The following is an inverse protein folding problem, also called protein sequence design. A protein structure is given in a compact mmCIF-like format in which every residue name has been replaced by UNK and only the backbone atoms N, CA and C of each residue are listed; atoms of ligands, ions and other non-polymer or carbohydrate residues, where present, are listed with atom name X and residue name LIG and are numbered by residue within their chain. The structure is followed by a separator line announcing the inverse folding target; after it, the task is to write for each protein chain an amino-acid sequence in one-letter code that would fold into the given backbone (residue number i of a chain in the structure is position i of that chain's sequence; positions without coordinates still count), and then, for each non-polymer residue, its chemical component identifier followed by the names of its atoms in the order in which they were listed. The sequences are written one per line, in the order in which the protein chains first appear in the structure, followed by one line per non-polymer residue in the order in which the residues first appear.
data_IF_341736315393
#
_entry.id   IF_341736315393
#
_cell.length_a   1.000
_cell.length_b   1.000
_cell.length_c   1.000
_cell.angle_alpha   90.00
_cell.angle_beta   90.00
_cell.angle_gamma   90.00
#
_symmetry.space_group_name_H-M   'P 1'
#
loop_
_entity.id
_entity.type
_entity.pdbx_description
1 polymer ?
#
# COMPACT_ATOMS: atom_id res chain seq x y z
N UNK A 1 5.15 -0.58 94.44
CA UNK A 1 5.69 0.23 93.33
C UNK A 1 5.10 -1.07 92.21
N UNK A 2 4.61 -0.15 91.25
CA UNK A 2 4.57 -1.21 89.63
C UNK A 2 3.23 -2.36 89.69
N UNK A 3 2.11 -2.16 89.41
CA UNK A 3 1.27 -1.60 88.33
C UNK A 3 1.03 -2.99 87.86
N UNK A 4 -0.57 -2.99 88.33
CA UNK A 4 -1.63 -3.89 86.75
C UNK A 4 -1.37 -3.33 85.53
N UNK A 5 -1.06 -4.41 84.36
CA UNK A 5 -1.79 -4.19 83.14
C UNK A 5 -2.27 -5.74 82.61
N UNK A 6 -3.57 -5.72 82.43
CA UNK A 6 -4.06 -6.72 80.84
C UNK A 6 -3.74 -6.16 80.35
N UNK A 7 -4.06 -6.73 78.96
CA UNK A 7 -3.84 -6.64 77.59
C UNK A 7 -4.25 -7.35 76.72
N UNK A 8 -5.66 -7.66 76.36
CA UNK A 8 -6.10 -8.17 75.34
C UNK A 8 -5.55 -8.42 74.05
N UNK A 9 -6.00 -9.98 73.75
CA UNK A 9 -5.18 -10.33 72.58
C UNK A 9 -6.81 -10.57 71.85
N UNK A 10 -6.63 -9.11 71.22
CA UNK A 10 -7.65 -8.89 70.11
C UNK A 10 -7.25 -9.77 68.72
N UNK A 11 -7.86 -10.57 68.30
CA UNK A 11 -8.45 -11.41 66.52
C UNK A 11 -7.73 -10.83 65.89
N UNK A 12 -6.73 -11.07 65.11
CA UNK A 12 -6.17 -10.68 63.76
C UNK A 12 -6.78 -11.88 63.30
N UNK A 13 -7.98 -11.60 63.27
CA UNK A 13 -8.62 -12.46 62.08
C UNK A 13 -8.90 -11.90 60.33
N UNK A 14 -8.52 -12.17 59.13
CA UNK A 14 -8.69 -12.26 57.94
C UNK A 14 -8.00 -11.21 57.27
N UNK A 15 -7.07 -11.48 56.77
CA UNK A 15 -6.60 -10.00 55.41
C UNK A 15 -5.71 -11.59 54.75
N UNK A 16 -6.65 -12.34 53.93
CA UNK A 16 -6.52 -13.41 53.02
C UNK A 16 -7.87 -13.37 52.04
N UNK A 17 -8.20 -12.03 51.57
CA UNK A 17 -9.03 -12.03 50.32
C UNK A 17 -9.08 -10.86 49.63
N UNK A 18 -8.48 -9.69 49.65
CA UNK A 18 -8.15 -8.58 48.68
C UNK A 18 -7.31 -8.23 47.55
N UNK A 19 -6.80 -9.77 47.18
CA UNK A 19 -6.15 -9.64 45.93
C UNK A 19 -7.15 -10.28 44.17
N UNK A 20 -7.84 -11.24 44.98
CA UNK A 20 -8.54 -11.80 43.77
C UNK A 20 -10.10 -10.68 42.73
N UNK A 21 -10.39 -9.89 43.83
CA UNK A 21 -11.46 -8.86 43.28
C UNK A 21 -10.71 -7.63 42.25
N UNK A 22 -9.92 -7.47 41.82
CA UNK A 22 -9.25 -6.25 40.90
C UNK A 22 -9.16 -6.97 39.75
N UNK A 23 -8.80 -8.77 39.63
CA UNK A 23 -8.75 -9.63 38.32
C UNK A 23 -10.32 -9.61 37.54
N UNK A 24 -11.15 -9.28 38.18
CA UNK A 24 -12.84 -9.89 37.59
C UNK A 24 -13.12 -8.28 37.23
N UNK A 25 -12.34 -7.61 37.44
CA UNK A 25 -13.45 -6.01 36.66
C UNK A 25 -12.49 -5.45 35.83
N UNK A 26 -11.78 -5.99 34.89
CA UNK A 26 -11.38 -5.52 33.64
C UNK A 26 -12.78 -6.44 32.82
N UNK A 27 -13.67 -5.70 32.86
CA UNK A 27 -14.26 -6.36 31.27
C UNK A 27 -13.49 -6.09 30.15
N UNK A 28 -13.05 -7.16 29.57
CA UNK A 28 -12.29 -7.47 28.28
C UNK A 28 -13.13 -6.46 27.13
N UNK A 29 -13.38 -4.83 27.48
CA UNK A 29 -14.35 -4.47 26.85
C UNK A 29 -13.45 -4.49 25.18
N UNK A 30 -13.47 -5.92 24.90
CA UNK A 30 -13.33 -6.09 23.20
C UNK A 30 -14.27 -4.76 22.51
N UNK A 31 -14.20 -3.86 22.40
CA UNK A 31 -14.90 -3.33 21.91
C UNK A 31 -14.77 -3.68 20.29
N UNK A 32 -15.95 -4.19 19.39
CA UNK A 32 -15.65 -4.66 18.03
C UNK A 32 -15.31 -2.87 17.34
N UNK A 33 -13.89 -3.28 16.47
CA UNK A 33 -14.36 -2.11 15.75
C UNK A 33 -15.30 -2.00 14.95
N UNK A 34 -15.65 -0.67 14.67
CA UNK A 34 -17.15 -0.78 14.15
C UNK A 34 -16.53 -0.46 12.91
N UNK A 35 -17.37 -1.14 11.62
CA UNK A 35 -16.92 -1.25 9.89
C UNK A 35 -16.74 -0.16 9.87
N UNK A 36 -15.30 0.36 9.32
CA UNK A 36 -15.06 1.26 8.82
C UNK A 36 -14.18 1.76 7.34
N UNK A 37 -14.98 2.51 6.46
CA UNK A 37 -14.87 2.58 5.34
C UNK A 37 -14.62 4.26 4.53
N UNK A 38 -13.83 4.44 4.26
CA UNK A 38 -13.10 5.71 3.62
C UNK A 38 -12.74 5.49 1.45
N UNK A 39 -12.56 6.21 1.41
CA UNK A 39 -12.79 7.08 -0.31
C UNK A 39 -11.67 7.98 -0.32
N UNK A 40 -10.32 8.02 -1.53
CA UNK A 40 -9.73 8.83 -1.35
C UNK A 40 -9.52 8.50 -3.03
N UNK A 41 -9.63 9.95 -3.90
CA UNK A 41 -9.34 9.72 -5.27
C UNK A 41 -7.66 9.60 -5.63
N UNK A 42 -7.46 8.77 -6.12
CA UNK A 42 -6.42 8.53 -6.20
C UNK A 42 -5.73 9.38 -7.83
N UNK A 43 -6.46 9.10 -8.60
CA UNK A 43 -6.42 9.94 -9.84
C UNK A 43 -7.53 10.63 -10.60
N UNK A 44 -7.53 11.92 -10.64
CA UNK A 44 -8.12 12.75 -11.35
C UNK A 44 -9.33 12.06 -12.66
N UNK A 45 -9.95 12.52 -13.05
CA UNK A 45 -10.39 12.09 -14.36
C UNK A 45 -9.73 13.25 -14.65
N UNK A 46 -8.59 12.90 -16.28
CA UNK A 46 -7.47 13.25 -17.30
C UNK A 46 -6.66 14.05 -16.64
N UNK A 47 -6.32 13.62 -15.73
CA UNK A 47 -5.21 13.98 -15.10
C UNK A 47 -3.97 13.26 -15.74
N UNK A 48 -2.47 14.24 -15.35
CA UNK A 48 -2.01 13.94 -16.41
C UNK A 48 -2.11 14.19 -18.20
N UNK A 49 -3.00 14.32 -18.63
CA UNK A 49 -3.59 14.54 -20.16
C UNK A 49 -3.78 13.22 -20.49
N UNK A 50 -3.91 11.82 -19.65
CA UNK A 50 -4.50 10.73 -19.81
C UNK A 50 -6.02 10.81 -20.28
N UNK A 51 -6.23 9.97 -21.32
CA UNK A 51 -8.49 9.75 -21.09
C UNK A 51 -8.27 9.29 -20.14
N UNK A 52 -7.72 8.18 -19.38
CA UNK A 52 -8.09 7.15 -18.43
C UNK A 52 -6.62 6.59 -17.63
N UNK A 53 -6.69 6.40 -16.10
CA UNK A 53 -5.85 6.14 -15.44
C UNK A 53 -6.71 4.16 -15.17
N UNK A 54 -5.70 3.38 -15.32
CA UNK A 54 -6.02 2.05 -15.36
C UNK A 54 -5.38 1.59 -13.80
N UNK A 55 -5.75 1.08 -13.18
CA UNK A 55 -4.80 0.95 -11.92
C UNK A 55 -4.99 -0.46 -11.00
N UNK A 56 -3.98 -1.58 -11.90
CA UNK A 56 -3.56 -2.75 -11.55
C UNK A 56 -3.28 -3.34 -9.95
N UNK A 57 -2.39 -2.42 -9.07
CA UNK A 57 -2.07 -3.29 -8.14
C UNK A 57 -1.74 -1.77 -7.23
N UNK A 58 -1.77 -2.35 -5.90
CA UNK A 58 -1.03 -1.83 -4.45
C UNK A 58 -0.06 -2.21 -3.99
N UNK A 59 0.74 -1.97 -3.21
CA UNK A 59 1.93 -2.30 -2.67
C UNK A 59 2.14 -1.21 -1.65
N UNK A 60 2.25 -2.15 0.09
CA UNK A 60 2.48 -1.46 0.70
C UNK A 60 4.22 -1.73 1.35
N UNK A 61 5.20 -0.50 1.54
CA UNK A 61 6.35 -0.57 2.00
C UNK A 61 6.28 -0.91 3.39
N UNK A 62 7.76 -1.20 3.45
CA UNK A 62 8.07 -1.38 4.89
C UNK A 62 7.91 -0.49 6.30
N UNK A 63 7.80 0.74 5.63
CA UNK A 63 7.20 1.98 6.41
C UNK A 63 6.19 2.19 6.40
N UNK A 64 5.21 1.49 5.62
CA UNK A 64 3.56 1.90 6.03
C UNK A 64 3.58 2.76 4.54
N UNK A 65 4.48 3.17 4.19
CA UNK A 65 3.33 4.23 2.24
C UNK A 65 2.92 3.45 1.72
N UNK A 66 1.98 3.70 0.84
CA UNK A 66 1.27 2.88 0.03
C UNK A 66 1.40 3.22 -1.42
N UNK A 67 1.99 2.64 -1.96
CA UNK A 67 2.44 2.61 -3.85
C UNK A 67 0.83 2.29 -4.49
N UNK A 68 0.39 3.08 -5.41
CA UNK A 68 -0.44 3.11 -6.38
C UNK A 68 0.02 3.03 -7.76
N UNK A 69 0.27 2.06 -8.89
CA UNK A 69 0.70 1.55 -10.06
C UNK A 69 -0.73 1.66 -11.03
N UNK A 70 -0.25 2.42 -11.88
CA UNK A 70 -1.35 2.97 -12.85
C UNK A 70 -0.81 3.18 -14.51
N UNK A 71 -1.44 2.58 -15.52
CA UNK A 71 -1.54 2.79 -16.65
C UNK A 71 -2.19 4.03 -16.98
N UNK A 72 -1.60 5.09 -17.43
CA UNK A 72 -1.47 5.92 -18.22
C UNK A 72 -2.01 6.06 -19.23
N UNK A 73 -3.53 5.77 -19.76
CA UNK A 73 -3.57 5.52 -21.08
C UNK A 73 -3.97 6.29 -22.13
N UNK A 74 -3.58 6.91 -23.95
CA UNK A 74 -3.80 7.47 -24.18
C UNK A 74 -5.53 7.73 -24.99
N UNK A 75 -5.89 6.43 -24.48
CA UNK A 75 -7.69 6.63 -25.35
C UNK A 75 -8.26 5.40 -24.12
N UNK A 76 -9.37 5.18 -23.39
CA UNK A 76 -10.19 4.42 -23.04
C UNK A 76 -10.32 3.24 -23.46
N UNK A 77 -10.37 2.14 -23.27
CA UNK A 77 -10.60 0.80 -23.66
C UNK A 77 -9.80 0.40 -24.93
N UNK A 78 -9.02 1.23 -24.98
CA UNK A 78 -7.60 0.12 -26.16
C UNK A 78 -6.86 -0.23 -25.06
N UNK A 79 -6.82 -1.65 -24.96
CA UNK A 79 -5.51 -2.35 -24.17
C UNK A 79 -4.15 -2.46 -25.23
N UNK A 80 -4.47 -2.66 -26.38
CA UNK A 80 -3.48 -2.98 -27.06
C UNK A 80 -2.60 -1.44 -26.86
N UNK A 81 -3.20 -0.21 -27.28
CA UNK A 81 -2.85 1.28 -27.51
C UNK A 81 -1.17 1.92 -26.75
N UNK A 82 -1.17 2.86 -26.79
CA UNK A 82 0.00 3.64 -26.18
C UNK A 82 -0.42 3.79 -24.81
N UNK A 83 0.84 3.68 -23.89
CA UNK A 83 0.23 3.84 -22.70
C UNK A 83 1.70 3.69 -21.25
N UNK A 84 1.24 5.26 -20.47
CA UNK A 84 2.62 5.13 -19.64
C UNK A 84 2.36 4.20 -18.31
N UNK A 85 3.49 4.19 -17.93
CA UNK A 85 3.72 3.31 -16.00
C UNK A 85 3.93 4.41 -15.62
N UNK A 86 2.58 4.23 -14.36
CA UNK A 86 3.07 5.51 -13.33
C UNK A 86 2.37 5.01 -11.88
N UNK A 87 2.72 5.61 -11.47
CA UNK A 87 2.89 5.57 -9.51
C UNK A 87 2.62 6.51 -8.77
N UNK A 88 1.76 6.57 -7.66
CA UNK A 88 1.29 8.08 -6.98
C UNK A 88 2.00 6.95 -5.80
N UNK A 89 1.76 7.95 -4.36
CA UNK A 89 2.26 7.27 -2.94
C UNK A 89 1.63 7.88 -2.35
N UNK A 90 1.33 7.34 -1.10
CA UNK A 90 0.57 7.91 0.36
C UNK A 90 1.41 7.51 1.37
N UNK A 91 1.65 8.43 1.79
CA UNK A 91 2.01 8.51 3.43
C UNK A 91 1.46 8.43 4.59
N UNK A 92 0.01 8.32 4.78
CA UNK A 92 -0.86 8.37 5.67
C UNK A 92 -2.19 7.81 5.11
N UNK A 93 -1.39 6.11 4.86
CA UNK A 93 -2.30 5.28 4.71
C UNK A 93 -3.42 4.92 3.79
N UNK A 94 -3.27 6.20 2.80
CA UNK A 94 -4.35 5.82 1.53
C UNK A 94 -4.85 7.10 1.57
N UNK A 95 -5.23 8.19 2.41
CA UNK A 95 -6.16 9.70 2.63
C UNK A 95 -5.42 10.32 2.09
N UNK A 96 -4.44 10.62 1.59
CA UNK A 96 -3.98 11.69 0.37
C UNK A 96 -3.13 10.98 0.08
N UNK A 97 -2.67 11.53 -1.49
CA UNK A 97 -1.95 10.84 -2.23
C UNK A 97 -0.77 12.46 -2.80
N UNK A 98 0.53 12.00 -2.99
CA UNK A 98 1.42 12.87 -3.73
C UNK A 98 1.02 12.84 -5.12
N UNK A 99 2.30 13.72 -5.61
CA UNK A 99 2.45 14.01 -6.95
C UNK A 99 2.96 12.39 -7.79
N UNK A 100 1.95 12.41 -8.99
CA UNK A 100 2.57 11.58 -9.94
C UNK A 100 3.64 11.50 -10.54
N UNK A 101 4.52 10.01 -10.17
CA UNK A 101 5.49 9.66 -11.02
C UNK A 101 5.55 8.68 -12.15
N UNK A 102 5.92 9.13 -13.20
CA UNK A 102 5.90 8.27 -14.14
C UNK A 102 7.20 7.55 -14.44
N UNK A 103 7.13 6.06 -14.44
CA UNK A 103 7.97 4.92 -14.27
C UNK A 103 8.35 4.88 -15.80
N UNK A 104 7.51 4.62 -16.80
CA UNK A 104 8.21 4.59 -18.56
C UNK A 104 7.01 5.25 -19.27
N UNK A 105 7.44 5.45 -20.31
CA UNK A 105 6.74 7.09 -20.81
C UNK A 105 6.67 6.39 -22.07
N UNK A 106 5.38 6.74 -22.97
CA UNK A 106 4.99 6.32 -24.04
C UNK A 106 5.38 7.54 -25.52
N UNK A 107 6.74 7.62 -25.44
CA UNK A 107 7.39 8.93 -25.79
C UNK A 107 7.65 8.70 -27.41
N UNK A 108 7.54 7.18 -27.40
CA UNK A 108 8.01 6.50 -28.57
C UNK A 108 9.77 6.10 -29.01
N UNK A 109 10.43 6.75 -27.67
CA UNK A 109 11.70 6.73 -27.91
C UNK A 109 12.30 5.46 -27.89
N UNK A 110 11.80 4.40 -27.29
CA UNK A 110 12.11 2.97 -27.45
C UNK A 110 12.39 2.53 -28.54
N UNK A 111 10.91 2.74 -29.05
CA UNK A 111 10.59 2.11 -30.51
C UNK A 111 11.37 2.77 -31.48
N UNK A 112 11.86 3.83 -31.62
CA UNK A 112 12.58 4.37 -32.73
C UNK A 112 13.77 4.43 -32.25
N UNK A 113 14.58 4.11 -31.43
CA UNK A 113 16.07 3.76 -30.70
C UNK A 113 15.85 1.97 -31.34
N UNK A 114 14.56 1.03 -31.65
CA UNK A 114 14.65 -0.46 -32.13
C UNK A 114 14.11 -0.61 -33.42
N UNK A 115 14.13 0.80 -34.57
CA UNK A 115 13.71 0.90 -35.80
C UNK A 115 12.39 0.30 -35.87
N UNK A 116 11.25 0.94 -35.62
CA UNK A 116 10.10 1.37 -35.71
C UNK A 116 9.41 2.58 -34.79
N UNK A 117 10.36 3.60 -35.94
CA UNK A 117 9.92 5.06 -35.93
C UNK A 117 8.47 5.47 -36.30
N UNK A 118 8.10 6.25 -35.31
CA UNK A 118 6.59 6.58 -35.03
C UNK A 118 5.68 6.15 -34.10
N UNK A 119 6.13 4.85 -33.79
CA UNK A 119 5.34 3.86 -32.85
C UNK A 119 5.49 4.35 -31.24
N UNK A 120 4.16 4.46 -30.66
CA UNK A 120 4.82 4.60 -29.06
C UNK A 120 4.27 3.23 -28.26
N UNK A 121 5.67 3.71 -27.14
CA UNK A 121 4.85 2.47 -26.19
C UNK A 121 4.04 2.24 -25.79
N UNK A 122 3.15 0.39 -26.00
CA UNK A 122 2.44 0.12 -24.55
C UNK A 122 3.09 -0.59 -23.60
N UNK A 123 3.12 -0.13 -22.40
CA UNK A 123 3.85 -0.62 -20.99
C UNK A 123 2.79 -1.22 -20.50
N UNK A 124 2.52 -2.25 -20.28
CA UNK A 124 1.70 -3.50 -19.98
C UNK A 124 2.21 -4.08 -18.58
N UNK A 125 1.19 -5.01 -18.12
CA UNK A 125 1.25 -5.90 -16.90
C UNK A 125 1.37 -5.01 -15.48
N UNK A 126 1.20 -5.60 -14.34
CA UNK A 126 1.46 -5.02 -13.20
C UNK A 126 1.81 -5.92 -12.01
N UNK A 127 3.21 -5.74 -11.42
CA UNK A 127 3.01 -7.22 -10.33
C UNK A 127 4.69 -6.19 -9.36
N UNK A 128 3.35 -5.44 -8.19
CA UNK A 128 4.54 -4.95 -7.49
C UNK A 128 4.71 -5.96 -6.37
N UNK A 129 5.80 -6.25 -5.91
CA UNK A 129 6.18 -7.12 -5.16
C UNK A 129 7.17 -5.89 -4.12
N UNK A 130 6.71 -6.54 -2.47
CA UNK A 130 7.57 -6.00 -1.35
C UNK A 130 8.11 -7.04 -1.00
N UNK A 131 9.21 -6.92 -0.58
CA UNK A 131 10.33 -8.04 0.01
C UNK A 131 10.30 -6.95 1.38
N UNK A 132 9.15 -7.64 2.50
CA UNK A 132 9.25 -7.12 4.09
C UNK A 132 10.66 -7.57 4.97
N UNK A 133 11.23 -8.16 4.48
CA UNK A 133 12.56 -8.69 5.40
C UNK A 133 14.01 -7.41 4.91
N UNK A 134 14.10 -6.91 3.86
CA UNK A 134 15.11 -6.28 3.32
C UNK A 134 14.25 -4.65 3.47
N UNK A 135 13.17 -4.63 2.88
CA UNK A 135 12.33 -3.16 2.54
C UNK A 135 11.96 -2.78 1.00
N UNK A 136 12.77 -3.88 -0.17
CA UNK A 136 13.10 -3.81 -1.25
C UNK A 136 11.95 -3.82 -2.09
N UNK A 137 11.71 -2.69 -3.38
CA UNK A 137 10.36 -3.07 -3.90
C UNK A 137 10.91 -2.91 -5.31
N UNK A 138 9.94 -4.18 -5.77
CA UNK A 138 10.18 -4.78 -7.54
C UNK A 138 9.26 -4.49 -7.68
N UNK A 139 8.84 -3.38 -9.19
CA UNK A 139 7.78 -3.58 -10.00
C UNK A 139 7.95 -4.32 -11.58
N UNK A 140 7.40 -5.60 -11.12
CA UNK A 140 7.40 -6.22 -12.61
C UNK A 140 6.35 -5.82 -13.74
N UNK A 141 7.20 -5.47 -15.10
CA UNK A 141 6.21 -5.18 -16.31
C UNK A 141 6.45 -5.32 -17.38
N UNK A 142 5.92 -5.01 -18.61
CA UNK A 142 6.27 -5.87 -19.72
C UNK A 142 6.02 -4.85 -20.79
N UNK A 143 6.32 -4.93 -22.12
CA UNK A 143 6.41 -4.17 -23.29
C UNK A 143 5.83 -4.39 -24.37
N UNK A 144 4.80 -4.62 -25.04
CA UNK A 144 4.16 -5.02 -26.02
C UNK A 144 5.03 -5.12 -27.52
N UNK A 145 5.20 -6.23 -28.11
CA UNK A 145 5.77 -5.67 -29.11
C UNK A 145 4.55 -4.90 -30.58
N UNK A 146 5.04 -4.24 -31.02
CA UNK A 146 4.13 -3.37 -31.95
C UNK A 146 3.83 -4.54 -33.62
N UNK A 147 4.81 -5.22 -33.48
CA UNK A 147 4.48 -6.50 -34.54
C UNK A 147 3.72 -7.92 -34.32
N UNK A 148 3.25 -7.70 -32.89
CA UNK A 148 2.62 -9.22 -32.70
C UNK A 148 0.74 -8.76 -31.66
N UNK A 149 0.12 -9.32 -32.72
CA UNK A 149 -1.11 -8.70 -31.29
C UNK A 149 -1.00 -9.48 -30.35
N UNK A 150 -1.19 -9.03 -29.08
CA UNK A 150 -0.95 -9.37 -27.61
C UNK A 150 0.56 -10.17 -27.51
N UNK A 151 1.75 -9.66 -27.84
CA UNK A 151 3.00 -10.65 -28.08
C UNK A 151 3.52 -9.47 -27.19
N UNK A 152 4.22 -10.01 -26.03
CA UNK A 152 5.29 -9.17 -25.57
C UNK A 152 6.55 -9.58 -26.12
N UNK A 153 7.53 -8.58 -25.76
CA UNK A 153 9.05 -8.30 -26.18
C UNK A 153 9.73 -8.16 -25.77
N UNK A 154 9.17 -7.27 -24.26
CA UNK A 154 10.45 -7.62 -23.14
C UNK A 154 9.89 -7.43 -22.12
N UNK A 155 10.30 -8.51 -21.14
CA UNK A 155 9.75 -7.63 -19.73
C UNK A 155 10.72 -6.86 -18.59
N UNK A 156 10.54 -5.68 -18.04
CA UNK A 156 11.05 -4.93 -17.27
C UNK A 156 11.08 -5.15 -15.93
N UNK A 157 11.72 -4.29 -15.02
CA UNK A 157 11.78 -4.56 -13.71
C UNK A 157 12.26 -3.00 -13.39
N UNK A 158 11.23 -2.18 -12.57
CA UNK A 158 11.68 -1.04 -11.58
C UNK A 158 11.72 -1.74 -10.61
N UNK A 159 13.24 -1.22 -9.82
CA UNK A 159 13.56 -1.66 -8.81
C UNK A 159 13.79 -0.56 -8.06
N UNK A 160 13.61 -0.29 -6.30
CA UNK A 160 13.73 0.62 -5.50
C UNK A 160 14.59 -0.22 -4.22
N UNK A 161 15.36 0.37 -3.81
CA UNK A 161 16.04 0.05 -2.07
C UNK A 161 15.39 1.14 -1.40
#
# INVERSE_FOLDING_TARGET
MGHNRKRNYLRIMKMRSLFCLVVLLFPCLSMGAEPFFEESLVWDYKEGGYDTHHVYGFAVTKQGTVLAFSEGREKAKDDSGPKDKLLKRSTDSGRTWGKEIVIERMDGSYWNAHGHPGVKETWTNCAPVVDKVTGDIFYFYALNDPDKKAGQRVTRVFYKK
#
